data_IF_438647925184
#
_entry.id   IF_438647925184
#
_cell.length_a   1.000
_cell.length_b   1.000
_cell.length_c   1.000
_cell.angle_alpha   90.00
_cell.angle_beta   90.00
_cell.angle_gamma   90.00
#
_symmetry.space_group_name_H-M   'P 1'
#
loop_
_entity.id
_entity.type
_entity.pdbx_description
1 polymer ?
#
# COMPACT_ATOMS: atom_id res chain seq x y z
N UNK A 1 -31.90 -14.04 54.21
CA UNK A 1 -31.80 -12.31 54.50
C UNK A 1 -31.25 -11.94 53.03
N UNK A 2 -32.01 -11.58 51.59
CA UNK A 2 -31.37 -10.88 50.48
C UNK A 2 -29.86 -10.24 50.80
N UNK A 3 -29.44 -10.28 49.94
CA UNK A 3 -28.93 -8.82 49.15
C UNK A 3 -28.17 -9.80 47.79
N UNK A 4 -28.74 -9.13 46.92
CA UNK A 4 -27.93 -8.74 44.88
C UNK A 4 -26.76 -8.35 45.05
N UNK A 5 -25.59 -8.82 44.30
CA UNK A 5 -25.32 -7.91 43.60
C UNK A 5 -24.22 -8.46 42.18
N UNK A 6 -25.03 -8.90 40.92
CA UNK A 6 -24.59 -8.51 39.60
C UNK A 6 -23.81 -8.19 38.98
N UNK A 7 -22.29 -8.27 39.18
CA UNK A 7 -21.78 -7.56 37.91
C UNK A 7 -21.45 -8.31 36.51
N UNK A 8 -22.01 -8.08 35.72
CA UNK A 8 -21.40 -8.54 34.58
C UNK A 8 -20.21 -7.51 34.01
N UNK A 9 -19.16 -8.56 33.52
CA UNK A 9 -17.76 -7.56 32.98
C UNK A 9 -18.06 -8.34 31.38
N UNK A 10 -17.71 -7.20 30.66
CA UNK A 10 -18.26 -6.78 29.13
C UNK A 10 -17.85 -7.67 28.12
N UNK A 11 -18.39 -7.97 27.11
CA UNK A 11 -17.81 -9.07 26.09
C UNK A 11 -17.12 -7.73 25.44
N UNK A 12 -15.84 -8.53 25.09
CA UNK A 12 -14.64 -7.62 24.44
C UNK A 12 -14.98 -7.43 22.55
N UNK A 13 -15.81 -6.35 22.44
CA UNK A 13 -16.15 -5.81 21.35
C UNK A 13 -14.94 -5.93 20.17
N UNK A 14 -15.23 -7.37 19.58
CA UNK A 14 -14.96 -7.25 17.97
C UNK A 14 -14.66 -6.46 17.28
N UNK A 15 -13.89 -5.51 17.18
CA UNK A 15 -14.25 -4.21 16.30
C UNK A 15 -13.69 -4.61 14.73
N UNK A 16 -15.10 -4.41 14.31
CA UNK A 16 -15.75 -4.26 12.79
C UNK A 16 -14.66 -4.09 11.95
N UNK A 17 -13.86 -4.56 11.09
CA UNK A 17 -12.69 -4.17 10.28
C UNK A 17 -13.03 -3.93 8.82
N UNK A 18 -14.31 -4.27 8.89
CA UNK A 18 -14.98 -3.55 7.43
C UNK A 18 -15.14 -2.38 7.36
N UNK A 19 -15.17 -1.38 8.51
CA UNK A 19 -16.11 -0.05 8.69
C UNK A 19 -15.05 1.45 7.63
N UNK A 20 -13.82 0.72 7.31
CA UNK A 20 -13.06 2.04 6.66
C UNK A 20 -13.24 1.95 4.86
N UNK A 21 -13.60 0.66 4.59
CA UNK A 21 -13.85 0.64 3.02
C UNK A 21 -15.02 1.35 2.80
N UNK A 22 -15.78 1.47 3.85
CA UNK A 22 -16.91 2.55 3.65
C UNK A 22 -16.94 4.12 3.76
N UNK A 23 -16.44 4.49 4.79
CA UNK A 23 -15.89 5.81 4.80
C UNK A 23 -15.38 6.37 4.07
N UNK A 24 -14.22 6.18 2.72
CA UNK A 24 -14.20 6.50 1.56
C UNK A 24 -15.25 7.10 0.48
N UNK A 25 -15.52 6.31 0.79
CA UNK A 25 -16.81 6.03 -0.15
C UNK A 25 -17.96 7.61 -0.22
N UNK A 26 -18.40 7.94 0.93
CA UNK A 26 -18.87 9.01 1.56
C UNK A 26 -18.26 10.50 1.10
N UNK A 27 -17.02 10.69 1.14
CA UNK A 27 -16.86 12.27 1.39
C UNK A 27 -16.40 12.85 0.02
N UNK A 28 -16.90 11.97 -0.85
CA UNK A 28 -16.49 12.21 -2.28
C UNK A 28 -17.63 12.71 -3.18
N UNK A 29 -18.40 13.47 -3.04
CA UNK A 29 -19.44 14.17 -3.65
C UNK A 29 -19.88 15.41 -2.87
N UNK A 30 -20.20 16.32 -3.97
CA UNK A 30 -20.65 17.08 -6.04
C UNK A 30 -19.79 17.99 -6.32
N UNK A 31 -19.73 17.72 -7.61
CA UNK A 31 -19.42 19.03 -9.07
C UNK A 31 -19.29 17.81 -9.75
N UNK A 32 -20.17 17.40 -10.33
CA UNK A 32 -20.61 17.39 -11.48
C UNK A 32 -19.77 17.66 -12.93
N UNK A 33 -20.49 17.27 -13.84
CA UNK A 33 -20.51 16.82 -15.19
C UNK A 33 -18.64 17.12 -15.69
N UNK A 34 -18.32 15.75 -16.52
CA UNK A 34 -18.04 15.81 -17.98
C UNK A 34 -17.51 14.20 -18.09
N UNK A 35 -17.72 13.82 -19.26
CA UNK A 35 -17.35 12.27 -19.40
C UNK A 35 -16.66 11.05 -18.72
N UNK A 36 -17.80 10.01 -18.69
CA UNK A 36 -17.41 8.81 -18.12
C UNK A 36 -16.29 8.31 -19.12
N UNK A 37 -15.03 9.02 -19.16
CA UNK A 37 -13.83 8.83 -20.06
C UNK A 37 -13.39 7.25 -19.38
N UNK A 38 -13.82 6.04 -20.30
CA UNK A 38 -13.42 4.84 -20.08
C UNK A 38 -11.90 4.16 -20.09
N UNK A 39 -10.96 4.68 -18.88
CA UNK A 39 -9.71 4.98 -18.37
C UNK A 39 -9.33 3.82 -18.90
N UNK A 40 -8.08 3.22 -19.94
CA UNK A 40 -8.33 2.14 -20.66
C UNK A 40 -7.40 1.27 -19.29
N UNK A 41 -6.37 -0.04 -19.65
CA UNK A 41 -5.24 -0.67 -18.68
C UNK A 41 -4.13 0.06 -19.25
N UNK A 42 -3.90 0.89 -20.42
CA UNK A 42 -2.17 0.97 -20.84
C UNK A 42 -2.79 2.51 -19.85
N UNK A 43 -3.25 3.66 -19.67
CA UNK A 43 -3.73 4.48 -19.17
C UNK A 43 -3.00 4.66 -17.15
N UNK A 44 -4.03 3.46 -17.54
CA UNK A 44 -3.93 3.31 -15.56
C UNK A 44 -2.32 2.65 -15.44
N UNK A 45 -1.33 2.16 -16.55
CA UNK A 45 0.12 1.84 -16.12
C UNK A 45 0.93 3.37 -16.71
N UNK A 46 0.19 4.36 -17.84
CA UNK A 46 1.22 5.19 -17.62
C UNK A 46 0.92 6.05 -16.18
N UNK A 47 -0.38 6.08 -15.70
CA UNK A 47 -0.33 7.02 -14.32
C UNK A 47 0.31 6.41 -13.39
N UNK A 48 0.84 4.85 -13.42
CA UNK A 48 1.08 4.44 -12.28
C UNK A 48 2.95 4.65 -12.35
N UNK A 49 3.43 4.53 -13.41
CA UNK A 49 4.60 4.79 -13.59
C UNK A 49 4.99 5.99 -13.78
N UNK A 50 4.31 7.48 -13.84
CA UNK A 50 3.83 8.42 -13.72
C UNK A 50 3.95 9.07 -12.76
N UNK A 51 3.75 7.97 -11.07
CA UNK A 51 3.28 8.21 -9.44
C UNK A 51 2.45 8.62 -9.70
N UNK A 52 1.10 9.16 -10.50
CA UNK A 52 0.13 9.52 -10.32
C UNK A 52 -0.87 8.80 -9.56
N UNK A 53 -0.81 8.11 -8.43
CA UNK A 53 -1.26 7.00 -7.93
C UNK A 53 -2.39 6.78 -7.52
N UNK A 54 -2.83 8.11 -7.50
CA UNK A 54 -4.59 8.07 -7.24
C UNK A 54 -5.27 8.29 -8.00
N UNK A 55 -5.20 8.77 -9.18
CA UNK A 55 -5.32 8.70 -10.72
C UNK A 55 -5.43 7.16 -10.81
N UNK A 56 -4.53 6.22 -11.33
CA UNK A 56 -4.18 5.62 -11.56
C UNK A 56 -4.75 4.12 -10.34
N UNK A 57 -5.58 4.58 -9.54
CA UNK A 57 -6.25 3.86 -8.69
C UNK A 57 -8.19 4.08 -9.19
N UNK A 58 -7.97 5.27 -9.70
CA UNK A 58 -9.70 5.40 -9.90
C UNK A 58 -9.90 5.06 -11.36
N UNK A 59 -8.73 4.88 -12.06
CA UNK A 59 -8.97 4.64 -13.17
C UNK A 59 -9.13 3.12 -13.31
N UNK A 60 -8.38 1.87 -12.88
CA UNK A 60 -8.06 0.81 -12.37
C UNK A 60 -9.01 0.47 -11.44
N UNK A 61 -10.25 0.94 -10.64
CA UNK A 61 -11.49 0.96 -9.85
C UNK A 61 -12.26 0.88 -10.93
N UNK A 62 -12.13 1.97 -11.86
CA UNK A 62 -13.02 1.64 -13.03
C UNK A 62 -13.13 0.48 -13.86
N UNK A 63 -12.22 -0.36 -14.85
CA UNK A 63 -12.11 -1.05 -14.79
C UNK A 63 -12.66 -2.22 -13.79
N UNK A 64 -11.82 -2.73 -13.02
CA UNK A 64 -12.12 -3.45 -11.43
C UNK A 64 -13.72 -3.99 -11.89
N UNK A 65 -14.59 -2.86 -11.44
CA UNK A 65 -15.98 -2.90 -11.70
C UNK A 65 -16.43 -3.83 -12.44
N UNK A 66 -16.29 -3.84 -13.74
CA UNK A 66 -16.90 -4.20 -15.03
C UNK A 66 -15.73 -6.07 -15.24
N UNK A 67 -14.77 -5.77 -14.66
CA UNK A 67 -13.95 -6.93 -14.98
C UNK A 67 -14.31 -8.38 -14.19
N UNK A 68 -14.40 -9.42 -14.76
CA UNK A 68 -14.51 -11.01 -14.42
C UNK A 68 -13.23 -11.83 -14.26
N UNK A 69 -13.37 -12.40 -13.35
CA UNK A 69 -11.83 -13.68 -12.61
C UNK A 69 -11.34 -14.22 -13.84
N UNK A 70 -10.13 -14.27 -13.82
CA UNK A 70 -9.09 -13.72 -12.97
C UNK A 70 -8.49 -12.83 -13.11
N UNK A 71 -8.92 -11.95 -14.20
CA UNK A 71 -8.55 -10.51 -14.56
C UNK A 71 -9.43 -9.53 -13.73
N UNK A 72 -10.28 -9.58 -13.05
CA UNK A 72 -10.55 -8.91 -11.89
C UNK A 72 -9.86 -8.89 -10.33
N UNK A 73 -9.41 -9.90 -10.10
CA UNK A 73 -8.41 -10.10 -9.05
C UNK A 73 -6.86 -9.63 -9.30
N UNK A 74 -6.68 -9.50 -10.78
CA UNK A 74 -4.73 -8.81 -10.96
C UNK A 74 -5.36 -7.39 -11.11
N UNK A 75 -6.01 -6.95 -11.59
CA UNK A 75 -6.46 -5.36 -11.65
C UNK A 75 -6.69 -5.10 -10.23
N UNK A 76 -7.21 -5.56 -9.11
CA UNK A 76 -7.37 -5.26 -8.07
C UNK A 76 -5.95 -5.49 -7.09
N UNK A 77 -5.16 -6.30 -7.44
CA UNK A 77 -3.81 -6.61 -7.11
C UNK A 77 -3.06 -5.00 -7.45
N UNK A 78 -3.85 -4.27 -8.61
CA UNK A 78 -3.10 -3.76 -9.24
C UNK A 78 -3.14 -2.58 -8.45
N UNK A 79 -4.73 -2.15 -8.33
CA UNK A 79 -5.15 -0.62 -7.85
C UNK A 79 -4.69 -0.22 -6.76
N UNK A 80 -5.00 -1.56 -5.49
CA UNK A 80 -4.36 -1.58 -4.22
C UNK A 80 -2.76 -1.57 -3.94
N UNK A 81 -1.94 -1.56 -4.67
CA UNK A 81 -0.87 -1.31 -4.93
C UNK A 81 -0.43 0.23 -5.03
N UNK A 82 -1.21 1.09 -6.16
CA UNK A 82 -1.49 2.41 -6.23
C UNK A 82 -1.89 3.02 -5.21
N UNK A 83 -2.82 2.47 -4.36
CA UNK A 83 -3.72 3.14 -3.31
C UNK A 83 -2.34 2.82 -2.14
N UNK A 84 -1.52 2.13 -1.88
CA UNK A 84 -0.65 1.97 -1.07
C UNK A 84 0.70 2.80 -1.24
N UNK A 85 0.73 3.16 -2.47
CA UNK A 85 1.70 3.99 -2.73
C UNK A 85 1.47 5.61 -2.28
N UNK A 86 0.56 5.39 -3.27
CA UNK A 86 -0.45 7.43 -2.34
C UNK A 86 -0.04 7.10 -0.78
N UNK A 87 -0.97 6.35 -0.07
CA UNK A 87 -0.59 6.15 1.58
C UNK A 87 0.58 6.53 1.52
N UNK A 88 1.96 6.34 0.98
CA UNK A 88 3.40 6.31 1.62
C UNK A 88 3.46 7.62 1.56
N UNK A 89 3.78 8.12 0.22
CA UNK A 89 3.56 9.31 0.00
C UNK A 89 3.19 10.36 0.33
N UNK A 90 2.21 10.39 1.36
CA UNK A 90 1.03 10.69 2.17
C UNK A 90 1.26 10.83 3.89
N UNK A 91 2.53 9.98 4.36
CA UNK A 91 2.76 9.88 5.42
C UNK A 91 1.72 9.34 6.26
N UNK A 92 0.80 8.05 5.43
CA UNK A 92 0.35 7.19 5.98
C UNK A 92 0.74 5.77 6.08
N UNK A 93 1.72 5.38 6.93
CA UNK A 93 2.74 3.90 6.69
C UNK A 93 1.36 2.86 7.22
N UNK A 94 1.00 3.35 7.91
CA UNK A 94 0.02 2.24 8.45
C UNK A 94 -0.87 1.62 6.87
N UNK A 95 -1.53 2.76 6.62
CA UNK A 95 -2.25 2.67 5.04
C UNK A 95 -1.84 1.89 3.64
N UNK A 96 -0.35 2.53 3.79
CA UNK A 96 0.64 1.85 2.85
C UNK A 96 0.24 0.53 2.86
N UNK A 97 1.09 0.34 4.35
CA UNK A 97 1.41 -1.28 4.42
C UNK A 97 0.03 -2.83 3.98
N UNK A 98 -0.84 -2.06 4.79
CA UNK A 98 -2.01 -2.28 4.43
C UNK A 98 -2.50 -2.60 3.40
N UNK A 99 -2.66 -1.85 2.31
CA UNK A 99 -2.51 -1.52 1.09
C UNK A 99 -1.81 -2.46 0.14
N UNK A 100 -0.61 -2.35 0.05
CA UNK A 100 0.76 -3.05 -0.45
C UNK A 100 0.72 -4.35 -0.38
N UNK A 101 0.22 -4.90 1.13
CA UNK A 101 0.33 -6.15 1.35
C UNK A 101 -0.91 -7.01 0.58
N UNK A 102 -2.15 -6.41 0.71
CA UNK A 102 -3.75 -6.90 0.84
C UNK A 102 -3.11 -6.89 -1.58
N UNK A 103 -2.64 -5.87 -1.91
CA UNK A 103 -2.32 -6.07 -3.45
C UNK A 103 -1.32 -7.61 -3.45
N UNK A 104 -0.11 -7.25 -3.09
CA UNK A 104 0.84 -8.43 -3.24
C UNK A 104 0.12 -9.63 -2.79
N UNK A 105 -0.98 -9.73 -2.04
CA UNK A 105 -1.57 -10.99 -1.89
C UNK A 105 -2.45 -11.19 -2.49
N UNK A 106 -2.83 -10.41 -4.04
CA UNK A 106 -3.56 -10.65 -5.05
C UNK A 106 -2.82 -11.27 -6.20
N UNK A 107 -1.78 -10.44 -6.49
CA UNK A 107 -0.57 -10.80 -7.38
C UNK A 107 -0.14 -11.97 -7.50
N UNK A 108 0.07 -12.29 -6.21
CA UNK A 108 0.52 -14.03 -5.62
C UNK A 108 -0.47 -15.20 -6.05
N UNK A 109 -1.29 -15.07 -5.89
CA UNK A 109 -2.70 -15.57 -5.91
C UNK A 109 -2.87 -16.32 -7.98
N UNK A 110 -2.10 -15.26 -8.30
CA UNK A 110 -2.28 -14.90 -9.95
C UNK A 110 -0.75 -16.67 -10.33
N UNK A 111 -0.49 -16.89 -9.47
CA UNK A 111 0.64 -17.87 -9.62
C UNK A 111 1.52 -17.71 -10.74
N UNK A 112 1.57 -16.47 -11.28
CA UNK A 112 2.76 -15.71 -12.38
C UNK A 112 3.71 -16.33 -11.78
N UNK A 113 4.64 -16.98 -13.32
CA UNK A 113 5.83 -17.61 -12.78
C UNK A 113 7.11 -16.57 -13.70
N UNK A 114 6.33 -15.72 -14.53
CA UNK A 114 7.36 -14.63 -15.42
C UNK A 114 6.06 -13.73 -16.36
N UNK A 115 7.13 -13.12 -16.81
CA UNK A 115 6.50 -11.72 -17.38
C UNK A 115 5.64 -10.41 -16.62
N UNK A 116 5.58 -9.46 -17.21
CA UNK A 116 5.64 -7.91 -16.49
C UNK A 116 5.29 -8.16 -15.42
N UNK A 117 3.81 -8.97 -14.94
CA UNK A 117 3.10 -8.39 -13.67
C UNK A 117 3.84 -9.66 -12.60
N UNK A 118 4.63 -10.25 -13.02
CA UNK A 118 5.40 -11.29 -12.10
C UNK A 118 6.28 -10.52 -12.03
N UNK A 119 7.30 -9.44 -12.68
CA UNK A 119 8.20 -8.79 -12.44
C UNK A 119 7.53 -7.48 -11.31
N UNK A 120 6.64 -7.04 -11.43
CA UNK A 120 6.15 -6.20 -11.21
C UNK A 120 5.54 -6.74 -9.76
N UNK A 121 5.12 -7.91 -9.29
CA UNK A 121 5.12 -8.52 -7.96
C UNK A 121 6.44 -8.14 -7.03
N UNK A 122 7.21 -8.87 -8.05
CA UNK A 122 8.89 -9.15 -7.36
C UNK A 122 9.26 -7.54 -6.85
N UNK A 123 8.99 -6.73 -7.57
CA UNK A 123 9.51 -5.43 -7.28
C UNK A 123 8.48 -4.66 -5.77
N UNK A 124 6.81 -5.28 -5.85
CA UNK A 124 6.11 -4.76 -4.68
C UNK A 124 6.57 -5.57 -3.12
N UNK A 125 7.06 -6.36 -3.81
CA UNK A 125 7.43 -7.46 -2.37
C UNK A 125 8.45 -6.91 -2.40
N UNK A 126 10.00 -6.27 -2.74
CA UNK A 126 10.75 -5.50 -2.25
C UNK A 126 10.41 -4.46 -2.04
N UNK A 127 9.80 -3.67 -2.30
CA UNK A 127 9.23 -2.02 -1.75
C UNK A 127 8.66 -2.26 -0.28
N UNK A 128 7.50 -3.55 -0.10
CA UNK A 128 7.04 -3.90 0.82
C UNK A 128 7.76 -4.49 1.61
N UNK A 129 8.78 -4.87 1.48
CA UNK A 129 9.79 -5.36 2.62
C UNK A 129 10.97 -4.03 3.09
N UNK A 130 11.09 -3.44 1.99
CA UNK A 130 11.91 -2.37 2.61
C UNK A 130 10.97 -1.04 3.48
N UNK A 131 9.85 -0.77 3.34
CA UNK A 131 9.04 -0.16 4.19
C UNK A 131 8.67 -1.09 5.52
N UNK A 132 8.41 -2.36 5.59
CA UNK A 132 8.41 -3.02 6.93
C UNK A 132 9.93 -2.83 7.92
N UNK A 133 11.05 -3.40 7.15
CA UNK A 133 12.35 -3.13 7.74
C UNK A 133 12.89 -1.66 8.36
N UNK A 134 12.55 -0.39 7.45
CA UNK A 134 12.41 0.69 7.89
C UNK A 134 11.88 1.12 9.02
N UNK A 135 10.59 0.77 9.33
CA UNK A 135 9.29 0.20 10.24
C UNK A 135 10.19 0.03 11.74
N UNK A 136 10.59 -1.09 11.60
CA UNK A 136 11.50 -1.56 12.57
C UNK A 136 12.55 -1.37 13.15
N UNK A 137 13.68 -0.78 12.16
CA UNK A 137 14.53 0.15 12.46
C UNK A 137 14.70 1.84 13.14
N UNK A 138 13.60 1.78 13.07
CA UNK A 138 13.25 3.24 13.12
C UNK A 138 12.16 3.18 15.07
N UNK A 139 11.74 1.73 14.86
CA UNK A 139 10.81 1.79 16.01
C UNK A 139 11.86 1.20 17.54
N UNK A 140 13.31 0.36 16.69
CA UNK A 140 14.24 0.13 17.67
C UNK A 140 15.25 1.79 18.17
N UNK A 141 15.21 2.61 17.10
CA UNK A 141 15.64 3.63 17.51
C UNK A 141 14.74 4.74 18.54
N UNK A 142 13.73 4.11 19.16
CA UNK A 142 12.81 4.82 19.38
C UNK A 142 13.01 4.61 21.44
N UNK A 143 13.69 5.03 21.89
CA UNK A 143 14.15 5.15 23.47
C UNK A 143 12.95 5.06 23.79
N UNK A 144 12.15 4.31 24.49
CA UNK A 144 11.14 3.79 26.12
C UNK A 144 10.40 2.42 25.84
N UNK A 145 10.28 1.67 24.48
CA UNK A 145 9.66 0.22 24.44
C UNK A 145 10.16 -0.41 23.06
N UNK A 146 11.10 -0.84 23.40
CA UNK A 146 12.07 -2.04 22.05
C UNK A 146 10.80 -3.27 22.09
N UNK A 147 9.63 -2.94 21.31
CA UNK A 147 9.04 -4.23 20.99
C UNK A 147 9.51 -5.16 19.96
N UNK A 148 10.06 -6.66 20.23
CA UNK A 148 10.82 -6.95 19.05
C UNK A 148 9.73 -7.61 18.43
N UNK A 149 9.55 -7.25 16.69
CA UNK A 149 9.03 -7.25 15.93
C UNK A 149 9.16 -8.78 15.59
N UNK A 150 8.08 -9.63 15.20
CA UNK A 150 8.29 -10.81 14.84
C UNK A 150 7.54 -11.37 13.69
N UNK A 151 7.35 -10.64 12.73
CA UNK A 151 6.35 -10.37 11.70
C UNK A 151 5.20 -11.05 11.61
N UNK A 152 4.56 -11.31 12.99
CA UNK A 152 3.15 -11.31 12.90
C UNK A 152 1.93 -10.58 12.64
N UNK A 153 0.68 -10.88 12.54
CA UNK A 153 0.03 -9.77 12.61
C UNK A 153 -0.54 -8.88 13.33
N UNK A 154 0.21 -9.27 14.69
CA UNK A 154 -0.21 -8.34 15.94
C UNK A 154 0.81 -7.82 16.02
N UNK A 155 2.39 -7.72 15.63
CA UNK A 155 3.08 -6.83 15.40
C UNK A 155 3.23 -5.69 14.66
N UNK A 156 2.06 -6.09 13.39
CA UNK A 156 1.96 -4.95 12.66
C UNK A 156 0.55 -3.68 13.48
N UNK A 157 -0.58 -4.72 14.08
CA UNK A 157 -1.12 -3.52 14.82
C UNK A 157 -0.74 -2.99 16.06
N UNK A 158 0.67 -3.66 16.44
CA UNK A 158 1.24 -2.58 17.77
C UNK A 158 1.65 -1.09 17.00
N UNK A 159 2.00 -0.90 15.11
CA UNK A 159 2.47 0.39 15.06
C UNK A 159 1.54 1.27 14.37
N UNK A 160 -0.04 0.95 15.36
CA UNK A 160 -1.06 2.19 15.30
C UNK A 160 -0.64 3.45 14.65
N UNK A 161 0.14 4.18 15.16
CA UNK A 161 0.21 5.54 14.93
C UNK A 161 1.93 5.93 14.98
N UNK A 162 2.56 4.58 14.14
CA UNK A 162 4.07 4.48 13.57
C UNK A 162 4.35 5.69 12.83
N UNK A 163 5.09 6.81 13.35
CA UNK A 163 5.50 8.04 12.45
C UNK A 163 4.45 8.52 11.42
N UNK A 164 3.63 8.42 12.25
CA UNK A 164 2.32 9.54 11.26
C UNK A 164 2.50 10.41 11.29
N UNK A 165 2.40 11.00 9.76
CA UNK A 165 2.56 12.48 9.79
C UNK A 165 4.34 12.90 9.39
N UNK A 166 5.28 12.19 9.75
CA UNK A 166 6.41 12.19 9.53
C UNK A 166 6.81 11.65 8.19
N UNK A 167 7.43 13.00 7.24
CA UNK A 167 8.24 12.33 6.52
C UNK A 167 9.30 11.50 6.49
N UNK A 168 9.23 10.40 6.15
CA UNK A 168 10.54 9.38 6.65
C UNK A 168 10.97 8.68 5.28
N UNK A 169 10.08 9.34 4.05
CA UNK A 169 10.38 8.76 2.70
C UNK A 169 10.15 9.98 1.91
N UNK A 170 11.37 9.73 0.39
CA UNK A 170 11.62 10.69 -0.44
C UNK A 170 11.51 10.06 -1.59
N UNK A 171 11.55 10.58 -3.01
CA UNK A 171 12.20 10.00 -4.15
C UNK A 171 13.11 10.59 -4.47
N UNK A 172 14.40 9.63 -5.18
CA UNK A 172 15.65 9.85 -6.01
C UNK A 172 15.59 9.26 -7.20
N UNK A 173 16.37 10.34 -8.01
CA UNK A 173 16.56 9.16 -9.27
C UNK A 173 18.05 8.68 -9.64
N UNK A 174 18.59 8.07 -10.20
CA UNK A 174 20.14 7.70 -10.31
C UNK A 174 19.83 8.53 -11.70
N UNK A 175 21.47 8.24 -12.52
CA UNK A 175 21.83 8.79 -13.45
C UNK A 175 21.41 7.91 -14.63
N UNK A 176 20.56 6.58 -14.49
CA UNK A 176 19.85 6.00 -15.69
C UNK A 176 18.44 6.60 -15.72
N UNK A 177 17.89 7.53 -14.67
CA UNK A 177 16.75 7.77 -14.68
C UNK A 177 15.67 6.66 -13.66
N UNK A 178 16.51 5.62 -12.79
CA UNK A 178 15.95 4.53 -12.05
C UNK A 178 15.17 5.54 -11.12
N UNK A 179 14.59 5.66 -10.60
CA UNK A 179 13.75 6.03 -9.06
C UNK A 179 13.21 5.12 -8.16
N UNK A 180 14.26 5.65 -6.63
CA UNK A 180 14.29 5.29 -5.57
C UNK A 180 13.54 5.57 -4.50
N UNK A 181 13.10 4.94 -3.69
CA UNK A 181 11.95 4.94 -2.66
C UNK A 181 13.38 5.04 -1.50
N UNK A 182 13.53 6.11 -0.85
CA UNK A 182 15.00 6.38 -0.12
C UNK A 182 14.55 6.64 1.46
N UNK A 183 14.61 5.99 2.43
CA UNK A 183 14.49 6.34 3.71
C UNK A 183 15.40 7.23 4.36
N UNK A 184 14.49 8.51 5.04
CA UNK A 184 15.72 9.48 5.35
C UNK A 184 15.23 9.90 7.01
N UNK A 185 14.92 9.41 8.45
CA UNK A 185 14.49 9.40 9.32
C UNK A 185 14.54 10.94 9.75
N UNK A 186 15.61 11.33 9.23
CA UNK A 186 16.24 12.64 10.12
C UNK A 186 17.19 13.49 8.82
N UNK A 187 16.73 14.86 8.63
CA UNK A 187 17.50 15.35 7.66
C UNK A 187 18.83 16.40 8.74
N UNK A 188 19.61 15.92 9.23
CA UNK A 188 20.49 16.59 9.52
C UNK A 188 21.08 15.68 11.28
N UNK A 189 22.56 15.15 11.20
CA UNK A 189 24.15 16.01 10.51
C UNK A 189 24.94 15.08 10.67
N UNK A 190 25.98 14.76 9.54
CA UNK A 190 27.09 14.57 9.73
C UNK A 190 27.29 13.17 10.44
N UNK A 191 26.83 12.13 9.46
CA UNK A 191 27.20 10.56 9.29
C UNK A 191 27.55 10.23 7.96
N UNK A 192 28.35 9.63 7.17
CA UNK A 192 28.20 9.04 6.17
C UNK A 192 27.98 7.95 5.81
N UNK A 193 26.99 7.67 6.73
CA UNK A 193 25.69 6.55 6.62
C UNK A 193 24.72 6.81 5.41
N UNK A 194 24.99 5.80 4.13
CA UNK A 194 24.52 5.25 3.22
C UNK A 194 22.82 5.25 3.14
N UNK A 195 22.31 6.22 2.63
CA UNK A 195 20.93 6.30 2.85
C UNK A 195 20.08 4.95 2.51
N UNK A 196 19.55 4.41 3.09
CA UNK A 196 19.14 2.84 2.59
C UNK A 196 18.05 3.42 1.48
N UNK A 197 18.14 2.65 0.19
CA UNK A 197 16.91 2.74 -0.61
C UNK A 197 17.04 1.49 -1.76
N UNK A 198 15.81 1.48 -2.06
CA UNK A 198 14.47 0.29 -2.92
C UNK A 198 14.30 0.67 -4.05
N UNK A 199 13.94 0.40 -5.40
CA UNK A 199 13.86 0.82 -6.59
C UNK A 199 12.15 0.95 -6.29
N UNK A 200 11.67 2.05 -6.49
CA UNK A 200 10.60 2.34 -7.07
C UNK A 200 9.92 1.37 -8.00
N UNK A 201 8.96 0.90 -7.43
CA UNK A 201 8.12 -0.54 -8.89
C UNK A 201 7.82 0.26 -9.97
N UNK A 202 7.92 -0.66 -11.07
CA UNK A 202 7.23 0.05 -12.50
C UNK A 202 6.42 -1.02 -12.78
N UNK A 203 5.47 -0.41 -13.63
CA UNK A 203 4.36 -1.75 -13.95
C UNK A 203 4.75 -1.20 -15.31
N UNK A 204 5.32 -2.79 -15.90
CA UNK A 204 5.74 -2.34 -17.69
C UNK A 204 4.49 -3.48 -18.67
N UNK A 205 3.29 -3.67 -17.82
CA UNK A 205 2.44 -4.35 -18.57
C UNK A 205 1.44 -3.50 -19.69
N UNK A 206 1.11 -4.29 -20.52
CA UNK A 206 -0.20 -3.72 -21.52
C UNK A 206 -1.16 -4.62 -21.31
N UNK A 207 -2.35 -3.77 -22.08
CA UNK A 207 -4.30 -4.37 -22.16
C UNK A 207 -3.43 -5.67 -22.77
N UNK A 208 -3.07 -6.27 -23.86
CA UNK A 208 -2.64 -7.54 -24.18
C UNK A 208 -2.37 -8.44 -23.19
N UNK A 209 -1.32 -7.99 -22.25
CA UNK A 209 -0.56 -8.52 -21.49
C UNK A 209 -1.68 -9.27 -20.30
N UNK A 210 -2.69 -8.20 -19.56
CA UNK A 210 -3.35 -8.38 -19.02
C UNK A 210 -4.71 -9.42 -19.64
N UNK A 211 -5.35 -9.40 -20.94
CA UNK A 211 -6.32 -10.06 -21.65
C UNK A 211 -5.23 -11.54 -21.85
N UNK A 212 -4.26 -11.96 -21.57
CA UNK A 212 -3.68 -13.00 -21.42
C UNK A 212 -3.48 -13.71 -20.05
N UNK A 213 -4.12 -13.22 -19.52
CA UNK A 213 -4.37 -13.99 -18.17
C UNK A 213 -5.71 -14.24 -17.79
N UNK A 214 -7.07 -14.36 -18.82
CA UNK A 214 -8.16 -14.81 -18.74
C UNK A 214 -7.94 -16.15 -19.27
#
# INVERSE_FOLDING_TARGET
LNSNSNKAYGSIHTTNFKSFRVLYRYSAKEEDDNDGENCSFDEAVALFNERAYYKCHDCLESLWYTAEEPTRTLIHGVLQCAVGFYHLFNQNHKGAMMELGEGLGKLRKMNLRSGPFHEFENEISAALEFIYRTQIELAACADDICLAMDQSERSYQLLGDYAAGQQLYHLESDHNQIMYIVFDPQRSYGSDDKSIKVKLPTLNATEEHLMACK
#
